data_IF_822438589856
#
_entry.id   IF_822438589856
#
_cell.length_a   1.000
_cell.length_b   1.000
_cell.length_c   1.000
_cell.angle_alpha   90.00
_cell.angle_beta   90.00
_cell.angle_gamma   90.00
#
_symmetry.space_group_name_H-M   'P 1'
#
loop_
_entity.id
_entity.type
_entity.pdbx_description
1 polymer ?
#
# COMPACT_ATOMS: atom_id res chain seq x y z
N UNK A 1 -44.65 26.26 24.57
CA UNK A 1 -43.57 26.74 23.92
C UNK A 1 -42.02 26.44 24.47
N UNK A 2 -42.10 26.27 26.16
CA UNK A 2 -40.66 25.78 26.85
C UNK A 2 -40.60 24.31 26.87
N UNK A 3 -41.59 23.82 26.39
CA UNK A 3 -41.07 22.10 26.32
C UNK A 3 -40.81 21.73 24.76
N UNK A 4 -41.37 22.56 24.25
CA UNK A 4 -41.26 22.25 22.63
C UNK A 4 -39.39 22.97 22.16
N UNK A 5 -38.76 23.78 22.84
CA UNK A 5 -37.71 24.59 22.69
C UNK A 5 -36.42 23.44 23.68
N UNK A 6 -37.46 22.57 24.84
CA UNK A 6 -35.97 21.79 25.17
C UNK A 6 -36.34 20.34 24.58
N UNK A 7 -37.42 19.92 24.05
CA UNK A 7 -37.39 18.64 22.76
C UNK A 7 -36.48 19.34 21.57
N UNK A 8 -36.18 20.42 20.49
CA UNK A 8 -35.71 20.89 19.55
C UNK A 8 -33.97 20.94 20.06
N UNK A 9 -33.93 21.25 21.44
CA UNK A 9 -32.80 21.52 21.93
C UNK A 9 -31.74 20.34 22.41
N UNK A 10 -33.09 18.77 22.68
CA UNK A 10 -32.31 17.45 23.05
C UNK A 10 -31.97 16.64 21.70
N UNK A 11 -32.79 17.18 20.31
CA UNK A 11 -32.44 16.88 19.28
C UNK A 11 -31.42 16.95 18.78
N UNK A 12 -31.17 18.20 18.48
CA UNK A 12 -29.54 18.75 17.78
C UNK A 12 -28.59 18.29 18.38
N UNK A 13 -28.39 17.75 19.90
CA UNK A 13 -27.73 17.31 20.84
C UNK A 13 -27.31 15.97 19.95
N UNK A 14 -28.59 15.04 19.86
CA UNK A 14 -27.91 13.46 19.02
C UNK A 14 -27.67 13.49 17.62
N UNK A 15 -27.68 14.43 17.19
CA UNK A 15 -27.08 14.39 15.97
C UNK A 15 -25.29 15.07 16.01
N UNK A 16 -24.74 15.68 16.63
CA UNK A 16 -23.34 15.67 17.23
C UNK A 16 -22.19 14.45 16.99
N UNK A 17 -22.94 13.12 17.57
CA UNK A 17 -22.32 11.89 18.02
C UNK A 17 -21.68 11.30 17.17
N UNK A 18 -22.41 11.70 15.71
CA UNK A 18 -21.80 10.98 14.84
C UNK A 18 -20.40 11.36 14.24
N UNK A 19 -20.92 12.95 14.45
CA UNK A 19 -19.75 13.73 13.32
C UNK A 19 -18.13 13.69 14.37
N UNK A 20 -18.65 13.52 15.51
CA UNK A 20 -17.26 13.48 16.42
C UNK A 20 -16.61 12.24 16.22
N UNK A 21 -17.43 10.98 15.92
CA UNK A 21 -16.17 9.36 16.15
C UNK A 21 -15.46 10.08 14.56
N UNK A 22 -16.08 10.39 13.60
CA UNK A 22 -15.32 10.59 12.19
C UNK A 22 -14.33 11.72 12.33
N UNK A 23 -14.09 12.53 12.94
CA UNK A 23 -12.87 13.70 12.96
C UNK A 23 -12.07 12.91 13.65
N UNK A 24 -12.49 12.25 15.04
CA UNK A 24 -11.29 11.56 15.67
C UNK A 24 -10.60 10.57 15.28
N UNK A 25 -11.60 9.95 14.71
CA UNK A 25 -10.34 8.70 13.62
C UNK A 25 -9.49 9.55 12.06
N UNK A 26 -9.94 10.47 11.55
CA UNK A 26 -9.39 11.29 10.98
C UNK A 26 -8.37 11.93 11.63
N UNK A 27 -8.09 12.57 12.54
CA UNK A 27 -7.18 13.10 13.18
C UNK A 27 -5.76 12.01 13.69
N UNK A 28 -6.55 10.83 14.28
CA UNK A 28 -5.90 9.48 14.63
C UNK A 28 -4.81 9.18 14.02
N UNK A 29 -5.47 9.11 12.56
CA UNK A 29 -4.76 8.50 11.41
C UNK A 29 -4.05 9.42 10.52
N UNK A 30 -4.41 10.74 10.52
CA UNK A 30 -3.19 11.78 10.13
C UNK A 30 -2.20 12.18 10.93
N UNK A 31 -2.00 11.97 12.55
CA UNK A 31 -1.86 11.88 13.41
C UNK A 31 -0.31 10.37 12.97
N UNK A 32 -0.71 9.44 12.84
CA UNK A 32 -0.26 8.19 12.53
C UNK A 32 0.55 8.19 11.08
N UNK A 33 -0.03 9.04 9.91
CA UNK A 33 0.21 8.90 8.77
C UNK A 33 1.57 9.91 8.69
N UNK A 34 1.74 11.16 10.14
CA UNK A 34 2.86 12.09 10.07
C UNK A 34 3.91 11.35 10.84
N UNK A 35 3.37 10.52 11.67
CA UNK A 35 4.81 9.44 12.13
C UNK A 35 5.17 8.49 11.17
N UNK A 36 4.93 8.02 9.60
CA UNK A 36 5.43 7.26 8.93
C UNK A 36 4.57 6.19 9.44
N UNK A 37 3.70 5.79 10.47
CA UNK A 37 3.09 4.59 10.83
C UNK A 37 1.89 3.91 9.36
N UNK A 38 2.42 4.20 8.50
CA UNK A 38 1.34 4.14 7.56
C UNK A 38 -0.25 2.64 7.41
N UNK A 39 0.72 1.67 7.90
CA UNK A 39 -0.22 0.51 8.16
C UNK A 39 -1.40 1.18 9.32
N UNK A 40 -1.22 1.51 9.98
CA UNK A 40 -1.90 1.86 10.93
C UNK A 40 -2.77 2.90 10.73
N UNK A 41 -2.12 3.69 9.99
CA UNK A 41 -2.88 5.17 9.37
C UNK A 41 -4.05 4.47 8.44
N UNK A 42 -3.63 3.45 7.79
CA UNK A 42 -4.63 2.83 6.81
C UNK A 42 -5.72 2.40 7.49
N UNK A 43 -5.59 1.76 8.52
CA UNK A 43 -6.69 1.13 10.10
C UNK A 43 -7.57 2.21 10.10
N UNK A 44 -6.98 2.99 10.04
CA UNK A 44 -7.74 4.65 11.12
C UNK A 44 -8.47 5.40 10.39
N UNK A 45 -8.09 5.52 8.90
CA UNK A 45 -8.97 5.85 7.65
C UNK A 45 -9.96 4.71 7.40
N UNK A 46 -9.63 3.69 7.32
CA UNK A 46 -10.72 2.76 6.99
C UNK A 46 -11.77 2.81 8.21
N UNK A 47 -11.46 2.81 9.60
CA UNK A 47 -12.62 3.01 10.61
C UNK A 47 -12.94 4.81 10.23
N UNK A 48 -12.30 5.56 9.95
CA UNK A 48 -13.33 6.90 9.30
C UNK A 48 -14.13 6.71 8.31
N UNK A 49 -13.74 5.93 7.76
CA UNK A 49 -14.64 5.82 6.03
C UNK A 49 -15.90 5.47 6.37
N UNK A 50 -15.70 3.99 7.37
CA UNK A 50 -17.01 3.28 8.08
C UNK A 50 -17.95 4.04 8.71
N UNK A 51 -17.58 5.69 9.27
CA UNK A 51 -18.47 6.43 9.99
C UNK A 51 -18.78 7.27 8.66
N UNK A 52 -17.64 7.76 7.87
CA UNK A 52 -18.59 8.92 6.95
C UNK A 52 -17.96 8.21 5.58
N UNK A 53 -18.04 8.48 4.45
CA UNK A 53 -17.31 8.12 3.12
C UNK A 53 -17.71 9.06 2.80
N UNK A 54 -16.28 10.17 2.57
CA UNK A 54 -16.18 10.77 1.79
C UNK A 54 -14.45 10.56 0.87
N UNK A 55 -14.84 11.73 0.16
CA UNK A 55 -13.19 11.53 -0.87
C UNK A 55 -11.90 11.59 -0.34
N UNK A 56 -12.13 12.69 0.66
CA UNK A 56 -10.57 13.12 1.17
C UNK A 56 -10.25 11.36 2.26
N UNK A 57 -11.11 11.36 3.11
CA UNK A 57 -10.86 9.44 3.77
C UNK A 57 -10.80 8.71 2.90
N UNK A 58 -11.25 8.68 1.85
CA UNK A 58 -10.65 7.52 0.81
C UNK A 58 -9.39 7.81 0.32
N UNK A 59 -9.04 9.02 -0.31
CA UNK A 59 -7.81 9.08 -0.84
C UNK A 59 -6.66 9.07 0.01
N UNK A 60 -6.97 9.77 1.17
CA UNK A 60 -5.83 9.52 2.12
C UNK A 60 -5.67 8.05 2.94
N UNK A 61 -7.16 7.24 2.67
CA UNK A 61 -6.85 5.46 2.93
C UNK A 61 -6.01 5.32 1.71
N UNK A 62 -6.41 5.58 0.68
CA UNK A 62 -5.12 5.12 -0.56
C UNK A 62 -3.89 5.46 -0.55
N UNK A 63 -3.67 6.30 -0.18
CA UNK A 63 -1.78 6.73 -0.06
C UNK A 63 -1.40 5.80 0.95
N UNK A 64 -2.62 5.96 2.37
CA UNK A 64 -1.61 5.10 3.62
C UNK A 64 -1.46 3.61 3.35
N UNK A 65 -2.45 3.23 2.32
CA UNK A 65 -2.10 2.02 1.59
C UNK A 65 -0.87 1.56 0.97
N UNK A 66 -1.16 2.47 -0.32
CA UNK A 66 0.43 2.62 -1.04
C UNK A 66 1.62 2.51 -0.24
N UNK A 67 1.79 3.33 0.60
CA UNK A 67 3.12 3.50 1.52
C UNK A 67 3.25 2.44 2.98
N UNK A 68 1.95 1.87 3.31
CA UNK A 68 2.19 0.31 3.80
C UNK A 68 2.43 -0.91 2.64
N UNK A 69 2.04 -0.93 2.04
CA UNK A 69 2.66 -1.55 1.02
C UNK A 69 1.33 -2.55 0.69
N UNK A 70 0.06 -2.25 0.52
CA UNK A 70 -1.20 -2.72 0.54
C UNK A 70 -1.58 -2.74 -0.41
N UNK A 71 -0.88 -3.32 -1.31
CA UNK A 71 -1.13 -2.31 -3.25
C UNK A 71 -1.90 -3.14 -3.99
N UNK A 72 -2.86 -3.90 -3.23
CA UNK A 72 -4.10 -4.40 -3.94
C UNK A 72 -5.26 -3.94 -3.75
N UNK A 73 -5.22 -3.15 -2.38
CA UNK A 73 -6.75 -2.86 -1.34
C UNK A 73 -6.19 -1.33 -2.68
N UNK A 74 -5.46 -0.34 -2.05
CA UNK A 74 -5.12 0.97 -2.72
C UNK A 74 -5.51 0.91 -4.27
N UNK A 75 -4.91 -0.43 -5.14
CA UNK A 75 -5.38 -0.43 -6.53
C UNK A 75 -7.03 0.28 -7.18
N UNK A 76 -7.40 -0.67 -5.88
CA UNK A 76 -9.22 -1.02 -5.89
C UNK A 76 -9.84 0.52 -5.53
N UNK A 77 -9.14 1.29 -4.29
CA UNK A 77 -9.37 2.31 -4.00
C UNK A 77 -9.23 3.84 -4.51
N UNK A 78 -7.86 3.61 -5.66
CA UNK A 78 -7.66 4.69 -6.77
C UNK A 78 -8.09 4.66 -8.09
N UNK A 79 -8.50 2.99 -8.17
CA UNK A 79 -9.86 2.74 -9.27
C UNK A 79 -10.87 3.81 -9.23
N UNK A 80 -11.17 3.62 -8.05
CA UNK A 80 -12.86 4.17 -7.83
C UNK A 80 -12.69 5.78 -7.40
N UNK A 81 -11.58 6.59 -7.58
CA UNK A 81 -11.35 8.15 -6.65
C UNK A 81 -10.45 8.19 -8.38
N UNK A 82 -10.56 7.51 -9.20
CA UNK A 82 -9.81 8.28 -10.08
C UNK A 82 -11.06 8.58 -11.52
N UNK A 83 -12.58 7.51 -11.27
CA UNK A 83 -13.38 8.31 -11.81
C UNK A 83 -14.34 9.39 -11.20
N UNK A 84 -14.12 9.54 -9.78
CA UNK A 84 -15.12 10.42 -9.19
C UNK A 84 -14.23 11.83 -8.92
N UNK A 85 -13.20 11.57 -8.52
CA UNK A 85 -12.27 12.74 -7.59
C UNK A 85 -10.87 13.33 -8.16
N UNK A 86 -10.64 12.77 -9.69
CA UNK A 86 -9.25 13.54 -9.97
C UNK A 86 -9.09 14.68 -10.28
N UNK A 87 -9.97 15.03 -10.57
CA UNK A 87 -10.12 17.09 -10.79
C UNK A 87 -9.69 17.49 -8.99
N UNK A 88 -9.58 17.03 -8.09
CA UNK A 88 -8.90 17.48 -6.29
C UNK A 88 -7.73 16.99 -6.32
N UNK A 89 -7.52 16.01 -6.94
CA UNK A 89 -6.33 14.77 -6.69
C UNK A 89 -5.43 13.89 -7.94
N UNK A 90 -4.99 15.37 -8.69
CA UNK A 90 -4.36 14.94 -10.17
C UNK A 90 -3.40 13.90 -10.18
N UNK A 91 -2.96 13.32 -9.09
CA UNK A 91 -2.09 12.21 -9.01
C UNK A 91 -2.46 10.91 -8.75
N UNK A 92 -3.87 11.19 -8.89
CA UNK A 92 -4.42 9.29 -8.32
C UNK A 92 -4.32 8.77 -10.00
N UNK A 93 -4.66 9.47 -10.85
CA UNK A 93 -4.03 8.32 -12.14
C UNK A 93 -2.27 7.83 -12.43
N UNK A 94 -1.22 8.81 -11.52
CA UNK A 94 0.08 8.55 -11.70
C UNK A 94 -0.26 7.25 -10.45
N UNK A 95 -0.77 7.50 -9.40
CA UNK A 95 -0.51 6.34 -8.57
C UNK A 95 -1.35 5.08 -8.46
N UNK A 96 -2.42 5.61 -8.69
CA UNK A 96 -2.81 3.83 -10.14
C UNK A 96 -2.31 3.21 -11.04
N UNK A 97 -1.50 3.91 -11.48
CA UNK A 97 -0.68 3.19 -12.49
C UNK A 97 0.43 2.15 -11.54
N UNK A 98 1.33 2.95 -10.72
CA UNK A 98 2.14 2.55 -9.87
C UNK A 98 1.66 1.50 -9.14
N UNK A 99 0.49 1.15 -8.55
CA UNK A 99 -0.24 0.25 -7.75
C UNK A 99 0.10 -1.25 -9.32
N UNK A 100 -0.67 -0.77 -10.13
CA UNK A 100 -0.93 -1.69 -11.60
C UNK A 100 0.61 -1.97 -12.12
N UNK A 101 1.12 -1.00 -11.62
CA UNK A 101 2.70 -2.01 -12.28
C UNK A 101 3.22 -3.10 -11.28
N UNK A 102 2.86 -2.34 -9.89
CA UNK A 102 3.66 -3.36 -8.90
C UNK A 102 3.06 -4.56 -8.58
N UNK A 103 1.35 -5.03 -9.24
CA UNK A 103 0.59 -5.97 -9.45
C UNK A 103 1.12 -6.89 -10.40
N UNK A 104 1.93 -6.74 -11.53
CA UNK A 104 2.19 -7.07 -12.74
C UNK A 104 1.22 -6.92 -13.85
N UNK A 105 0.54 -6.21 -13.73
CA UNK A 105 -0.78 -5.47 -14.55
C UNK A 105 -0.13 -4.31 -15.43
N UNK A 106 1.17 -4.79 -15.97
CA UNK A 106 2.11 -3.75 -16.94
C UNK A 106 1.05 -3.10 -18.21
N UNK A 107 0.73 -3.60 -18.78
CA UNK A 107 -0.66 -3.26 -20.19
C UNK A 107 -0.97 -2.04 -19.85
N UNK A 108 -1.99 -2.56 -18.25
CA UNK A 108 -2.76 -1.31 -17.68
C UNK A 108 -1.94 -0.05 -17.27
N UNK A 109 -1.04 -0.49 -16.35
CA UNK A 109 -0.29 0.30 -15.69
C UNK A 109 0.49 1.21 -16.65
N UNK A 110 0.85 0.89 -17.92
CA UNK A 110 1.59 1.60 -19.12
C UNK A 110 0.69 2.43 -19.47
N UNK A 111 -0.91 1.99 -19.63
CA UNK A 111 -2.22 2.81 -20.29
C UNK A 111 -2.10 4.40 -19.70
N UNK A 112 -1.96 3.96 -18.09
CA UNK A 112 -2.41 4.97 -17.32
C UNK A 112 -1.13 5.98 -17.31
N UNK A 113 -0.08 5.72 -17.12
CA UNK A 113 1.01 6.62 -16.59
C UNK A 113 0.84 7.17 -18.53
N UNK A 114 0.63 6.81 -19.39
CA UNK A 114 0.72 7.43 -20.71
C UNK A 114 -0.32 8.42 -20.44
N UNK A 115 -2.11 8.32 -20.17
CA UNK A 115 -3.23 9.12 -19.95
C UNK A 115 -2.71 10.08 -19.48
N UNK A 116 -1.46 9.67 -17.94
CA UNK A 116 -1.42 10.75 -17.03
C UNK A 116 -0.69 11.47 -17.74
N UNK A 117 0.75 10.82 -18.60
CA UNK A 117 1.70 11.71 -18.88
C UNK A 117 0.67 13.14 -19.66
N UNK A 118 0.01 12.63 -20.96
CA UNK A 118 -0.54 13.42 -21.68
C UNK A 118 -1.34 14.31 -21.11
N UNK A 119 -2.18 14.01 -20.11
CA UNK A 119 -2.48 15.12 -19.43
C UNK A 119 -1.93 16.54 -18.56
N UNK A 120 -0.66 15.92 -18.72
CA UNK A 120 0.23 16.68 -17.57
C UNK A 120 1.79 17.00 -18.34
N UNK A 121 1.50 16.64 -19.54
CA UNK A 121 3.30 17.06 -20.58
C UNK A 121 3.59 18.39 -20.70
N UNK A 122 2.98 19.07 -20.10
CA UNK A 122 3.49 20.68 -19.68
C UNK A 122 3.89 20.80 -18.55
N UNK A 123 3.73 20.07 -17.32
CA UNK A 123 3.82 20.16 -15.94
C UNK A 123 5.67 19.43 -15.88
N UNK A 124 6.13 20.03 -15.57
CA UNK A 124 7.45 19.51 -14.79
C UNK A 124 7.46 19.23 -13.28
N UNK A 125 6.17 18.49 -13.23
CA UNK A 125 6.33 17.60 -11.99
C UNK A 125 7.11 16.59 -11.88
N UNK A 126 7.46 16.09 -11.09
CA UNK A 126 8.13 14.90 -10.47
C UNK A 126 7.40 13.93 -11.49
N UNK A 127 5.87 13.47 -11.07
CA UNK A 127 5.37 12.56 -11.35
C UNK A 127 5.06 12.39 -12.52
N UNK A 128 5.11 13.89 -13.50
CA UNK A 128 4.79 14.15 -15.21
C UNK A 128 6.38 13.57 -15.68
N UNK A 129 7.08 13.79 -15.22
CA UNK A 129 8.71 13.33 -15.83
C UNK A 129 8.54 11.89 -15.81
N UNK A 130 8.55 11.27 -14.41
CA UNK A 130 8.64 9.81 -14.19
C UNK A 130 7.54 8.93 -14.82
N UNK A 131 6.60 9.67 -15.08
CA UNK A 131 5.46 8.76 -15.63
C UNK A 131 6.05 8.20 -17.43
N UNK A 132 7.19 9.63 -17.86
CA UNK A 132 7.75 8.70 -19.38
C UNK A 132 8.47 7.91 -18.94
N UNK A 133 9.44 8.07 -18.11
CA UNK A 133 10.13 6.41 -17.92
C UNK A 133 9.23 5.25 -17.42
N UNK A 134 8.04 5.80 -16.63
CA UNK A 134 7.70 4.77 -16.11
C UNK A 134 6.60 3.83 -17.78
N UNK A 135 6.43 4.30 -18.42
CA UNK A 135 5.60 3.70 -19.80
C UNK A 135 6.57 2.72 -20.54
N UNK A 136 7.89 3.09 -20.46
CA UNK A 136 9.39 2.73 -20.61
C UNK A 136 9.08 1.07 -20.13
N UNK A 137 9.40 1.02 -18.86
CA UNK A 137 9.57 0.34 -17.71
C UNK A 137 8.49 -0.58 -17.53
N UNK A 138 7.19 -0.37 -17.83
CA UNK A 138 5.78 -1.36 -17.96
C UNK A 138 6.35 -2.16 -19.55
N UNK A 139 7.05 -1.50 -20.21
CA UNK A 139 7.13 -2.50 -21.56
C UNK A 139 7.70 -3.23 -21.97
N UNK A 140 9.09 -2.78 -21.07
CA UNK A 140 10.30 -3.91 -20.64
C UNK A 140 9.86 -4.92 -19.66
N UNK A 141 8.85 -4.69 -18.52
CA UNK A 141 8.49 -5.41 -17.64
C UNK A 141 7.33 -6.30 -17.97
N UNK A 142 7.08 -6.14 -19.33
CA UNK A 142 6.06 -6.96 -19.81
C UNK A 142 6.80 -8.18 -20.91
N UNK A 143 7.40 -7.84 -21.71
CA UNK A 143 8.56 -8.40 -22.51
C UNK A 143 9.29 -8.95 -21.13
N UNK A 144 9.91 -9.20 -20.48
CA UNK A 144 10.51 -10.02 -19.57
C UNK A 144 9.86 -10.79 -19.11
N UNK A 145 8.26 -10.86 -18.65
CA UNK A 145 7.57 -11.74 -18.09
C UNK A 145 7.34 -12.82 -19.24
N UNK A 146 7.09 -12.35 -20.23
CA UNK A 146 7.11 -13.56 -20.95
C UNK A 146 8.49 -14.18 -21.60
N UNK A 147 9.69 -13.34 -21.76
CA UNK A 147 10.92 -14.30 -21.51
C UNK A 147 11.75 -13.97 -20.38
N UNK A 148 11.33 -14.71 -19.20
CA UNK A 148 11.88 -15.08 -18.36
C UNK A 148 13.22 -16.00 -18.56
N UNK A 149 14.60 -14.92 -17.04
CA UNK A 149 15.53 -16.11 -17.32
C UNK A 149 15.24 -17.34 -16.76
N UNK A 150 15.88 -18.49 -17.26
CA UNK A 150 15.96 -19.84 -15.97
C UNK A 150 16.42 -19.87 -15.00
N UNK A 151 15.85 -18.75 -14.60
CA UNK A 151 15.98 -19.01 -12.84
C UNK A 151 14.72 -19.02 -12.02
N UNK A 152 14.52 -19.97 -11.71
CA UNK A 152 13.79 -20.18 -10.05
C UNK A 152 13.52 -19.56 -8.91
N UNK A 153 12.84 -19.20 -8.62
CA UNK A 153 12.49 -17.78 -7.25
C UNK A 153 11.49 -18.28 -6.65
N UNK A 154 12.48 -19.00 -5.01
CA UNK A 154 11.22 -19.62 -4.31
C UNK A 154 11.59 -18.48 -3.27
N UNK A 155 10.28 -18.20 -2.38
CA UNK A 155 10.31 -16.90 -1.35
C UNK A 155 10.20 -18.02 -0.03
N UNK A 156 11.20 -17.76 1.05
CA UNK A 156 11.32 -18.30 2.21
C UNK A 156 10.64 -18.20 3.00
N UNK A 157 10.43 -19.42 3.93
CA UNK A 157 9.49 -19.58 4.73
C UNK A 157 8.70 -18.42 5.73
N UNK A 158 7.72 -18.03 6.43
CA UNK A 158 6.70 -16.79 6.75
C UNK A 158 7.93 -16.40 7.37
N UNK A 159 8.52 -16.82 8.46
CA UNK A 159 9.19 -16.62 9.50
C UNK A 159 10.37 -15.33 9.10
N UNK A 160 10.59 -15.39 7.58
CA UNK A 160 11.15 -14.54 6.88
C UNK A 160 10.58 -13.93 6.20
N UNK A 161 10.51 -12.77 5.87
CA UNK A 161 9.31 -12.26 5.02
C UNK A 161 8.42 -11.81 6.05
N UNK A 162 8.20 -11.43 6.67
CA UNK A 162 7.31 -10.91 7.66
C UNK A 162 6.82 -9.70 7.57
N UNK A 163 5.66 -9.26 8.27
CA UNK A 163 5.20 -8.36 8.05
C UNK A 163 6.31 -7.02 8.69
N UNK A 164 6.92 -7.55 9.36
CA UNK A 164 8.30 -6.81 10.11
C UNK A 164 9.02 -6.70 9.67
N UNK A 165 10.06 -6.34 10.31
CA UNK A 165 11.33 -5.53 9.39
C UNK A 165 12.35 -6.71 9.89
N UNK A 166 12.73 -7.45 8.53
CA UNK A 166 13.93 -8.31 8.43
C UNK A 166 14.96 -7.73 8.15
N UNK A 167 16.60 -7.52 8.57
CA UNK A 167 17.83 -7.03 8.38
C UNK A 167 18.87 -8.17 7.71
N UNK A 168 20.18 -7.19 7.13
CA UNK A 168 21.34 -7.87 6.91
C UNK A 168 21.49 -9.18 6.91
N UNK A 169 20.24 -9.76 6.25
CA UNK A 169 20.92 -11.45 5.49
C UNK A 169 22.30 -11.75 4.74
N UNK A 170 22.77 -12.23 5.53
CA UNK A 170 24.54 -12.99 4.99
C UNK A 170 24.39 -14.48 5.07
N UNK A 171 25.17 -15.17 4.06
CA UNK A 171 25.14 -16.19 4.01
C UNK A 171 26.45 -16.94 5.37
N UNK A 172 25.66 -17.93 5.94
CA UNK A 172 26.97 -18.39 7.19
C UNK A 172 26.92 -19.95 7.31
N UNK A 173 26.57 -20.47 5.94
CA UNK A 173 27.71 -21.87 5.46
C UNK A 173 26.49 -21.78 4.06
N UNK A 174 26.94 -22.81 3.13
CA UNK A 174 26.71 -23.62 1.95
C UNK A 174 25.45 -23.55 1.57
N UNK A 175 24.83 -23.74 2.43
CA UNK A 175 23.53 -23.94 2.34
C UNK A 175 22.51 -23.25 3.53
N UNK A 176 22.97 -22.48 4.13
CA UNK A 176 22.17 -20.92 5.10
C UNK A 176 22.56 -19.91 5.75
N UNK A 177 21.70 -19.10 5.70
CA UNK A 177 21.74 -17.64 6.09
C UNK A 177 21.57 -17.43 7.36
N UNK A 178 22.15 -16.23 8.32
CA UNK A 178 22.05 -15.29 9.28
C UNK A 178 20.99 -14.44 8.48
N UNK A 179 20.58 -13.88 9.72
CA UNK A 179 19.23 -12.64 9.28
C UNK A 179 18.85 -12.14 10.38
N UNK A 180 18.67 -10.61 11.07
CA UNK A 180 18.04 -10.11 12.01
C UNK A 180 16.66 -9.93 12.44
N UNK A 181 15.61 -10.29 13.04
CA UNK A 181 13.86 -9.68 12.52
C UNK A 181 14.03 -9.20 13.81
N UNK A 182 13.24 -7.64 13.85
CA UNK A 182 12.65 -6.57 14.64
C UNK A 182 10.80 -7.00 14.86
N UNK A 183 10.65 -8.06 15.99
CA UNK A 183 9.76 -8.81 16.12
C UNK A 183 9.10 -8.29 17.69
N UNK A 184 8.27 -7.78 17.93
CA UNK A 184 7.30 -7.43 18.89
C UNK A 184 7.40 -9.18 19.78
N UNK A 185 7.70 -8.13 21.31
CA UNK A 185 7.20 -9.23 22.34
C UNK A 185 6.11 -8.97 22.91
N UNK A 186 5.28 -10.13 23.11
CA UNK A 186 4.17 -10.67 23.38
C UNK A 186 4.02 -10.35 24.53
N UNK A 187 5.15 -9.68 25.36
CA UNK A 187 4.97 -9.99 27.27
C UNK A 187 4.39 -7.96 27.29
N UNK A 188 5.48 -7.44 26.39
CA UNK A 188 5.78 -6.01 27.13
C UNK A 188 5.48 -4.86 26.11
N UNK A 189 4.57 -5.21 24.68
CA UNK A 189 5.30 -4.27 23.42
C UNK A 189 5.63 -3.47 23.11
N UNK A 190 7.26 -4.16 23.33
CA UNK A 190 8.66 -3.98 22.84
C UNK A 190 8.94 -4.50 21.86
N UNK A 191 9.90 -3.50 20.92
CA UNK A 191 10.03 -4.79 20.13
C UNK A 191 11.63 -4.78 20.31
N UNK A 192 11.83 -6.52 20.29
CA UNK A 192 12.94 -7.05 20.45
C UNK A 192 13.18 -7.51 18.96
N UNK A 193 14.96 -7.33 18.67
CA UNK A 193 15.50 -7.98 17.47
C UNK A 193 16.03 -9.38 17.89
N UNK A 194 16.14 -10.27 17.52
CA UNK A 194 16.89 -11.36 17.44
C UNK A 194 17.67 -11.82 16.15
N UNK A 195 18.65 -13.01 16.25
CA UNK A 195 19.24 -13.20 15.08
C UNK A 195 18.66 -14.47 15.03
N UNK A 196 18.28 -14.69 13.10
CA UNK A 196 18.13 -16.47 13.05
C UNK A 196 18.53 -16.36 11.89
N UNK A 197 18.97 -18.48 12.14
CA UNK A 197 19.58 -18.83 11.43
C UNK A 197 18.30 -19.53 10.19
N UNK A 198 18.38 -19.57 9.00
CA UNK A 198 17.54 -20.48 7.91
C UNK A 198 18.56 -21.25 6.61
N UNK A 199 18.36 -22.57 6.95
CA UNK A 199 18.53 -23.47 5.71
C UNK A 199 17.96 -23.54 4.83
N UNK A 200 18.57 -22.95 3.54
CA UNK A 200 18.47 -22.73 2.23
C UNK A 200 17.59 -24.07 1.59
N UNK A 201 16.49 -24.14 0.74
CA UNK A 201 16.66 -24.94 -0.33
C UNK A 201 17.50 -25.74 -1.05
N UNK A 202 17.43 -27.03 -1.32
CA UNK A 202 18.75 -27.67 -1.84
C UNK A 202 18.47 -27.27 -3.34
N UNK A 203 19.62 -27.18 -3.87
CA UNK A 203 19.53 -26.49 -5.34
C UNK A 203 19.27 -27.57 -6.48
N UNK A 204 19.70 -29.02 -6.03
CA UNK A 204 19.25 -29.99 -6.78
C UNK A 204 17.72 -30.25 -6.96
N UNK A 205 16.84 -30.11 -6.22
CA UNK A 205 15.04 -30.29 -5.77
C UNK A 205 14.43 -29.22 -6.45
N UNK A 206 15.20 -28.27 -6.76
CA UNK A 206 14.41 -27.24 -8.07
C UNK A 206 14.55 -27.18 -9.20
N UNK A 207 15.14 -27.92 -10.30
CA UNK A 207 15.33 -28.12 -11.47
C UNK A 207 14.05 -29.20 -12.24
N UNK A 208 13.05 -29.38 -11.65
CA UNK A 208 12.42 -30.22 -12.06
C UNK A 208 11.17 -29.24 -13.40
N UNK A 209 11.71 -29.74 -14.52
CA UNK A 209 12.01 -28.93 -16.23
C UNK A 209 10.30 -28.95 -16.45
N UNK A 210 9.14 -29.31 -15.50
CA UNK A 210 7.93 -29.58 -15.91
C UNK A 210 7.27 -28.33 -15.75
N UNK A 211 7.32 -27.45 -14.57
CA UNK A 211 6.94 -26.28 -14.30
C UNK A 211 7.27 -25.10 -14.48
N UNK A 212 6.85 -24.78 -15.95
CA UNK A 212 6.49 -23.64 -16.39
C UNK A 212 4.69 -23.52 -16.81
N UNK A 213 4.57 -22.91 -16.00
CA UNK A 213 3.30 -22.08 -16.90
C UNK A 213 2.84 -20.62 -16.42
#
# INVERSE_FOLDING_TARGET
MKACFLSILLLMILGTLSAQNYKDFMRAADESFAQQDYYRSALLYKKALSKTKTEEAAYKYAESLRLSFEYEEAEKIYSRLLRDSVKRYPDIQYHLAEMQKILGQYLKAQKNFRDYYEHNKESNSFNSVKARQEIISCEKAFEMKFNPVGVQIEKLPEILNSYYSDFAATPYTEDSILYSSMLPDTSNQIFTVKIYKHKMPDSSSVLDENKVV
#
